data_IF_266908633922
#
_entry.id   IF_266908633922
#
_cell.length_a   1.000
_cell.length_b   1.000
_cell.length_c   1.000
_cell.angle_alpha   90.00
_cell.angle_beta   90.00
_cell.angle_gamma   90.00
#
_symmetry.space_group_name_H-M   'P 1'
#
loop_
_entity.id
_entity.type
_entity.pdbx_description
1 polymer ?
#
# COMPACT_ATOMS: atom_id res chain seq x y z
N UNK A 1 24.50 17.69 -16.54
CA UNK A 1 23.20 17.31 -15.39
C UNK A 1 23.53 17.85 -14.36
N UNK A 2 23.85 18.74 -13.04
CA UNK A 2 23.77 18.62 -11.87
C UNK A 2 23.02 17.04 -11.54
N UNK A 3 23.53 15.80 -10.89
CA UNK A 3 22.55 15.36 -9.99
C UNK A 3 22.52 15.85 -8.57
N UNK A 4 21.00 16.18 -8.41
CA UNK A 4 20.80 16.74 -7.33
C UNK A 4 20.47 15.74 -6.73
N UNK A 5 21.65 15.83 -5.52
CA UNK A 5 21.35 14.91 -3.92
C UNK A 5 20.14 14.64 -4.01
N UNK A 6 19.02 14.00 -4.14
CA UNK A 6 17.60 14.30 -3.15
C UNK A 6 17.66 13.39 -1.47
N UNK A 7 17.26 14.84 -1.29
CA UNK A 7 17.64 14.55 0.31
C UNK A 7 16.34 13.15 0.71
N UNK A 8 16.97 12.45 1.03
CA UNK A 8 15.87 11.38 1.46
C UNK A 8 16.04 11.16 3.18
N UNK A 9 16.12 12.37 4.08
CA UNK A 9 16.36 12.21 5.00
C UNK A 9 14.51 11.93 6.06
N UNK A 10 14.14 12.20 6.70
CA UNK A 10 13.26 12.21 7.19
C UNK A 10 12.28 13.31 7.02
N UNK A 11 11.10 13.62 6.79
CA UNK A 11 9.91 14.88 6.69
C UNK A 11 10.03 15.07 8.46
N UNK A 12 9.73 16.18 8.39
CA UNK A 12 9.41 16.90 9.97
C UNK A 12 7.84 16.18 9.96
N UNK A 13 7.36 15.78 11.45
CA UNK A 13 6.40 15.61 11.66
C UNK A 13 4.92 16.58 11.33
N UNK A 14 4.29 16.41 10.25
CA UNK A 14 2.97 17.68 10.24
C UNK A 14 2.83 18.26 12.03
N UNK A 15 1.68 18.37 11.28
CA UNK A 15 0.90 19.52 12.65
C UNK A 15 0.16 18.41 13.00
N UNK A 16 -0.36 18.00 14.43
CA UNK A 16 -1.49 17.06 14.55
C UNK A 16 -2.68 17.32 14.10
N UNK A 17 -3.52 16.60 13.71
CA UNK A 17 -5.00 16.33 13.59
C UNK A 17 -5.50 17.37 14.48
N UNK A 18 -6.73 17.85 14.31
CA UNK A 18 -7.99 18.12 15.39
C UNK A 18 -8.08 17.00 16.44
N UNK A 19 -8.07 17.04 17.78
CA UNK A 19 -8.30 16.69 18.43
C UNK A 19 -9.46 15.43 18.40
N UNK A 20 -10.44 15.84 17.91
CA UNK A 20 -11.63 14.87 17.33
C UNK A 20 -11.55 13.92 15.94
N UNK A 21 -10.34 14.64 15.56
CA UNK A 21 -10.29 13.88 14.16
C UNK A 21 -9.08 12.73 13.95
N UNK A 22 -9.19 11.78 13.68
CA UNK A 22 -8.37 10.45 14.04
C UNK A 22 -8.56 9.66 12.40
N UNK A 23 -7.56 9.05 11.58
CA UNK A 23 -7.52 8.59 11.02
C UNK A 23 -6.56 6.94 10.69
N UNK A 24 -6.88 6.46 9.77
CA UNK A 24 -6.27 5.10 9.58
C UNK A 24 -5.21 5.05 8.33
N UNK A 25 -3.82 4.61 8.53
CA UNK A 25 -3.30 4.12 7.68
C UNK A 25 -3.66 2.87 6.49
N UNK A 26 -4.59 3.41 5.71
CA UNK A 26 -4.93 1.64 5.40
C UNK A 26 -3.81 0.80 4.03
N UNK A 27 -2.74 1.15 3.94
CA UNK A 27 -1.78 0.59 3.33
C UNK A 27 -0.24 1.12 3.77
N UNK A 28 0.42 0.31 4.39
CA UNK A 28 1.79 0.14 4.67
C UNK A 28 2.79 -0.86 4.68
N UNK A 29 4.01 -0.20 4.84
CA UNK A 29 5.25 -1.48 4.72
C UNK A 29 5.94 -0.97 6.06
N UNK A 30 5.42 -0.84 7.37
CA UNK A 30 5.94 -0.16 8.57
C UNK A 30 7.54 -1.13 8.97
N UNK A 31 7.49 -2.71 8.57
CA UNK A 31 8.51 -3.59 8.38
C UNK A 31 9.45 -3.17 7.59
N UNK A 32 9.54 -2.78 6.80
CA UNK A 32 9.84 -2.29 5.57
C UNK A 32 10.71 -1.06 5.87
N UNK A 33 10.08 -0.28 6.45
CA UNK A 33 10.83 1.41 7.07
C UNK A 33 11.84 1.31 7.97
N UNK A 34 11.77 0.22 8.97
CA UNK A 34 13.03 0.23 10.08
C UNK A 34 14.58 -0.15 9.15
N UNK A 35 14.31 -1.26 8.46
CA UNK A 35 15.41 -1.88 7.33
C UNK A 35 16.49 -0.51 6.49
N UNK A 36 15.18 0.10 5.92
CA UNK A 36 15.10 1.36 5.30
C UNK A 36 15.84 2.41 6.00
N UNK A 37 15.40 2.64 6.78
CA UNK A 37 15.88 3.86 7.98
C UNK A 37 17.01 3.43 8.16
N UNK A 38 17.87 2.46 8.32
CA UNK A 38 18.85 1.81 9.00
C UNK A 38 20.43 1.90 7.66
N UNK A 39 19.47 1.84 6.19
CA UNK A 39 20.35 1.38 5.18
C UNK A 39 20.92 3.24 4.74
N UNK A 40 19.67 4.21 5.21
CA UNK A 40 19.82 5.66 4.64
C UNK A 40 20.76 6.47 5.69
N UNK A 41 21.30 5.96 6.66
CA UNK A 41 21.60 6.02 7.93
C UNK A 41 23.41 6.03 7.77
N UNK A 42 23.51 4.28 7.08
CA UNK A 42 24.47 3.78 7.15
C UNK A 42 24.60 4.79 5.93
N UNK A 43 24.31 4.97 4.63
CA UNK A 43 24.57 5.75 3.71
C UNK A 43 24.67 7.56 3.52
N UNK A 44 24.45 7.99 4.54
CA UNK A 44 24.90 9.49 5.25
C UNK A 44 25.40 9.35 5.81
N UNK A 45 25.74 8.79 6.99
CA UNK A 45 27.61 8.39 7.37
C UNK A 45 28.70 8.55 6.58
N UNK A 46 28.76 7.67 5.64
CA UNK A 46 29.43 7.11 4.55
C UNK A 46 30.26 8.56 3.95
N UNK A 47 28.86 9.40 3.61
CA UNK A 47 28.67 10.87 2.83
C UNK A 47 29.45 11.64 3.47
N UNK A 48 29.10 11.85 5.02
CA UNK A 48 29.53 12.72 5.71
C UNK A 48 28.72 14.11 5.90
N UNK A 49 27.51 12.94 5.80
CA UNK A 49 26.09 14.04 5.43
C UNK A 49 25.17 14.14 6.97
N UNK A 50 25.99 13.73 8.23
CA UNK A 50 25.32 13.41 9.26
C UNK A 50 24.54 12.53 9.63
N UNK A 51 23.56 12.15 10.44
CA UNK A 51 23.34 11.31 11.49
C UNK A 51 22.17 11.27 10.88
N UNK A 52 21.07 9.72 10.74
CA UNK A 52 20.28 10.09 10.40
C UNK A 52 19.47 9.50 11.50
N UNK A 53 18.33 9.68 12.04
CA UNK A 53 18.04 8.70 13.01
C UNK A 53 17.57 7.17 12.31
N UNK A 54 17.67 6.08 13.25
CA UNK A 54 16.79 5.28 13.07
C UNK A 54 15.91 4.71 13.88
N UNK A 55 14.42 4.49 13.31
CA UNK A 55 13.55 4.38 14.82
C UNK A 55 13.18 2.90 14.09
N UNK A 56 12.40 2.49 15.63
CA UNK A 56 11.94 1.72 15.97
C UNK A 56 10.62 1.24 14.98
N UNK A 57 9.81 0.26 15.01
CA UNK A 57 8.82 -0.36 15.10
C UNK A 57 7.37 0.68 16.06
N UNK A 58 7.60 0.90 17.27
CA UNK A 58 7.42 1.13 18.17
C UNK A 58 7.34 2.57 18.21
N UNK A 59 8.00 3.06 18.13
CA UNK A 59 8.45 4.61 17.99
C UNK A 59 8.32 5.33 16.52
N UNK A 60 7.94 4.55 15.46
CA UNK A 60 6.68 5.10 14.54
C UNK A 60 5.11 5.23 14.50
N UNK A 61 5.41 4.11 15.20
CA UNK A 61 3.44 3.82 15.89
C UNK A 61 2.94 5.04 16.33
N UNK A 62 4.27 5.21 18.04
CA UNK A 62 3.99 6.40 18.44
C UNK A 62 3.96 7.29 17.96
N UNK A 63 4.80 7.78 16.93
CA UNK A 63 5.27 9.25 16.31
C UNK A 63 3.93 9.53 15.37
N UNK A 64 3.54 8.54 14.69
CA UNK A 64 1.74 8.13 14.02
C UNK A 64 1.13 9.13 14.92
N UNK A 65 0.80 8.03 16.23
CA UNK A 65 -0.29 8.39 17.39
C UNK A 65 -0.29 9.92 17.00
N UNK A 66 0.74 10.34 17.83
CA UNK A 66 1.01 11.65 18.09
C UNK A 66 0.56 12.78 16.60
N UNK A 67 0.48 12.70 15.86
CA UNK A 67 -0.47 13.63 14.83
C UNK A 67 -1.52 12.73 14.69
N UNK A 68 -2.19 12.30 15.09
CA UNK A 68 -3.53 11.80 14.91
C UNK A 68 -4.05 10.24 14.13
N UNK A 69 -2.44 9.56 14.05
CA UNK A 69 -2.70 8.12 13.29
C UNK A 69 -3.21 7.08 14.16
N UNK A 70 -4.28 6.38 14.52
CA UNK A 70 -4.57 5.48 15.16
C UNK A 70 -4.40 3.96 15.39
N UNK A 71 -4.12 4.07 13.90
CA UNK A 71 -4.07 2.52 13.53
C UNK A 71 -3.75 2.42 11.89
N UNK A 72 -2.91 1.12 11.38
CA UNK A 72 -1.92 1.05 10.39
C UNK A 72 -2.88 -0.33 9.69
N UNK A 73 -2.92 -0.97 8.44
CA UNK A 73 -2.78 -1.98 7.43
C UNK A 73 -1.04 -1.96 7.12
N UNK A 74 -0.52 -3.16 7.92
CA UNK A 74 0.92 -3.29 7.69
C UNK A 74 0.95 -4.48 6.37
N UNK A 75 1.73 -4.61 5.60
CA UNK A 75 1.49 -5.42 4.32
C UNK A 75 2.18 -5.99 3.82
N UNK A 76 2.57 -7.36 4.46
CA UNK A 76 2.95 -8.45 3.99
C UNK A 76 2.76 -9.00 2.04
N UNK A 77 4.15 -8.86 1.22
CA UNK A 77 3.69 -8.97 -0.11
C UNK A 77 5.03 -10.37 -0.10
N UNK A 78 5.91 -11.03 0.75
CA UNK A 78 6.91 -11.92 -0.18
C UNK A 78 6.16 -12.92 0.88
N UNK A 79 6.73 -14.24 0.74
CA UNK A 79 7.09 -15.26 1.53
C UNK A 79 7.37 -15.00 3.12
N UNK A 80 8.62 -14.70 3.20
CA UNK A 80 9.05 -14.24 4.90
C UNK A 80 8.49 -12.96 5.51
N UNK A 81 7.54 -12.20 4.96
CA UNK A 81 6.80 -10.99 5.24
C UNK A 81 5.71 -11.21 5.55
N UNK A 82 5.12 -12.19 5.25
CA UNK A 82 3.37 -12.82 5.51
C UNK A 82 3.67 -12.99 7.04
N UNK A 83 4.50 -13.80 7.68
CA UNK A 83 4.51 -13.89 8.86
C UNK A 83 4.51 -12.39 9.89
N UNK A 84 5.42 -11.64 9.28
CA UNK A 84 6.40 -10.80 9.50
C UNK A 84 4.97 -9.78 9.90
N UNK A 85 4.02 -9.35 9.28
CA UNK A 85 2.77 -8.66 9.27
C UNK A 85 2.23 -8.83 10.16
N UNK A 86 1.85 -10.24 10.58
CA UNK A 86 0.50 -10.98 11.54
C UNK A 86 1.44 -10.92 13.06
N UNK A 87 2.91 -11.23 12.70
CA UNK A 87 3.22 -10.89 14.54
C UNK A 87 2.91 -9.80 14.94
N UNK A 88 3.66 -8.37 14.18
CA UNK A 88 3.86 -6.56 14.03
C UNK A 88 2.26 -6.67 14.78
N UNK A 89 1.13 -7.41 13.94
CA UNK A 89 -0.50 -6.96 14.47
C UNK A 89 -0.93 -7.98 15.78
N UNK A 90 -0.03 -9.23 15.95
CA UNK A 90 -0.27 -9.22 17.52
C UNK A 90 0.47 -8.84 18.39
N UNK A 91 1.46 -8.30 18.46
CA UNK A 91 2.20 -7.26 18.76
C UNK A 91 1.82 -6.00 19.28
N UNK A 92 0.92 -5.43 18.41
CA UNK A 92 0.11 -4.06 18.27
C UNK A 92 -1.15 -4.16 18.16
N UNK A 93 -1.80 -5.08 18.93
CA UNK A 93 -3.06 -5.51 18.98
C UNK A 93 -4.12 -4.00 19.05
N UNK A 94 -5.04 -4.00 18.04
CA UNK A 94 -6.21 -2.90 18.24
C UNK A 94 -5.42 -1.12 17.10
N UNK A 95 -3.86 -1.60 16.64
CA UNK A 95 -3.17 -0.50 16.40
C UNK A 95 -2.80 -1.04 15.16
N UNK A 96 -2.27 -2.44 14.51
CA UNK A 96 -1.75 -2.89 13.33
C UNK A 96 -2.70 -3.90 13.23
N UNK A 97 -3.12 -4.02 11.80
CA UNK A 97 -3.59 -5.17 11.32
C UNK A 97 -2.74 -5.57 10.04
N UNK A 98 -3.00 -6.68 9.47
CA UNK A 98 -2.34 -7.36 8.78
C UNK A 98 -2.87 -7.78 7.15
N UNK A 99 -2.55 -7.28 6.20
CA UNK A 99 -2.84 -7.68 4.61
C UNK A 99 -1.75 -8.44 4.34
N UNK A 100 -2.25 -9.67 3.76
CA UNK A 100 -1.60 -10.54 3.46
C UNK A 100 -1.51 -10.51 1.87
N UNK A 101 -0.34 -11.17 0.91
CA UNK A 101 -0.27 -11.85 -0.45
C UNK A 101 0.83 -11.96 -1.14
N UNK A 102 0.99 -12.47 -1.95
CA UNK A 102 2.54 -12.75 -3.28
C UNK A 102 2.17 -11.12 -3.94
N UNK A 103 2.93 -10.43 -3.99
CA UNK A 103 2.99 -9.57 -4.95
C UNK A 103 3.07 -9.49 -6.07
N UNK A 104 2.86 -8.90 -7.02
CA UNK A 104 2.67 -9.41 -8.70
C UNK A 104 4.24 -9.39 -9.18
N UNK A 105 5.03 -8.92 -8.87
CA UNK A 105 6.31 -8.70 -9.19
C UNK A 105 7.11 -9.97 -8.31
N UNK A 106 6.89 -10.63 -7.47
CA UNK A 106 7.10 -11.94 -6.52
C UNK A 106 6.62 -13.07 -7.25
N UNK A 107 5.44 -12.79 -7.32
CA UNK A 107 4.49 -14.22 -8.10
C UNK A 107 4.89 -14.75 -9.14
N UNK A 108 5.36 -13.86 -10.27
CA UNK A 108 6.15 -14.54 -11.15
C UNK A 108 7.42 -14.98 -11.53
N UNK A 109 8.06 -15.29 -10.18
CA UNK A 109 9.48 -15.49 -9.61
C UNK A 109 9.06 -17.09 -9.04
N UNK A 110 8.26 -17.59 -8.34
CA UNK A 110 7.84 -18.23 -7.56
C UNK A 110 8.04 -19.93 -8.52
N UNK A 111 8.62 -20.98 -8.12
CA UNK A 111 8.62 -22.09 -8.85
C UNK A 111 9.98 -21.37 -10.34
N UNK A 112 10.66 -20.55 -10.58
CA UNK A 112 11.54 -20.54 -11.38
C UNK A 112 10.52 -19.75 -12.68
N UNK A 113 9.64 -19.62 -13.30
CA UNK A 113 8.53 -19.53 -14.07
C UNK A 113 9.53 -18.97 -15.50
N UNK A 114 11.14 -18.20 -15.52
CA UNK A 114 11.48 -17.81 -16.59
C UNK A 114 10.81 -16.38 -16.41
N UNK A 115 10.07 -15.68 -16.05
CA UNK A 115 9.80 -14.59 -16.38
C UNK A 115 11.50 -13.73 -15.95
N UNK A 116 11.05 -12.48 -17.12
CA UNK A 116 12.09 -11.58 -16.92
C UNK A 116 11.90 -10.50 -15.29
N UNK A 117 13.58 -10.09 -14.95
CA UNK A 117 13.30 -9.28 -13.98
C UNK A 117 12.68 -8.07 -13.94
N UNK A 118 12.54 -7.21 -12.95
CA UNK A 118 11.85 -6.00 -12.93
C UNK A 118 12.56 -5.28 -13.14
N UNK A 119 12.52 -4.63 -14.23
CA UNK A 119 13.14 -3.21 -15.11
C UNK A 119 13.86 -3.91 -16.11
N UNK A 120 13.51 -5.09 -16.36
CA UNK A 120 14.45 -5.39 -17.68
C UNK A 120 16.32 -6.33 -16.99
N UNK A 121 16.51 -6.06 -16.25
CA UNK A 121 17.38 -6.49 -15.12
C UNK A 121 17.72 -8.22 -15.11
N UNK A 122 18.63 -8.24 -14.44
CA UNK A 122 18.94 -10.07 -14.16
C UNK A 122 18.01 -10.36 -13.39
N UNK A 123 17.27 -11.23 -13.30
CA UNK A 123 16.74 -11.66 -12.15
C UNK A 123 17.30 -11.90 -10.75
N UNK A 124 17.30 -11.98 -9.40
CA UNK A 124 17.84 -12.32 -8.18
C UNK A 124 17.17 -13.12 -8.29
N UNK A 125 17.09 -14.57 -7.98
CA UNK A 125 16.48 -15.11 -6.85
C UNK A 125 16.65 -15.68 -5.89
N UNK A 126 15.81 -15.73 -4.87
CA UNK A 126 15.98 -15.83 -3.37
C UNK A 126 15.54 -17.16 -2.65
N UNK A 127 15.63 -17.36 -1.62
CA UNK A 127 15.65 -18.79 -1.43
C UNK A 127 13.77 -19.30 -1.43
N UNK A 128 12.87 -18.65 -1.14
CA UNK A 128 11.21 -18.92 -1.53
C UNK A 128 10.86 -18.65 -3.19
N UNK A 129 11.85 -18.19 -3.46
CA UNK A 129 11.34 -18.09 -5.14
C UNK A 129 11.74 -19.75 -5.48
N UNK A 130 12.16 -20.62 -5.17
CA UNK A 130 12.26 -22.06 -4.90
C UNK A 130 10.69 -22.86 -4.95
N UNK A 131 9.98 -22.35 -4.01
CA UNK A 131 9.06 -23.05 -3.64
C UNK A 131 7.80 -22.26 -4.94
N UNK A 132 7.09 -23.29 -5.37
CA UNK A 132 6.17 -22.99 -6.56
C UNK A 132 4.65 -21.89 -6.37
N UNK A 133 4.48 -21.27 -6.71
CA UNK A 133 3.17 -20.45 -6.75
C UNK A 133 2.09 -21.20 -5.93
N UNK A 134 1.17 -22.05 -6.44
CA UNK A 134 0.67 -22.69 -5.47
C UNK A 134 0.86 -23.23 -4.16
N UNK A 135 1.70 -23.18 -3.69
CA UNK A 135 2.03 -23.79 -2.62
C UNK A 135 2.44 -22.25 -1.56
N UNK A 136 2.59 -21.43 -2.46
CA UNK A 136 3.02 -19.82 -2.00
C UNK A 136 1.96 -19.35 -1.77
N UNK A 137 0.63 -19.27 -2.04
CA UNK A 137 -1.04 -19.22 -2.28
C UNK A 137 -1.20 -20.17 -0.93
N UNK A 138 -1.05 -20.76 -1.39
CA UNK A 138 -1.60 -22.01 -0.20
C UNK A 138 -1.04 -21.92 1.69
N UNK A 139 0.02 -21.20 1.29
CA UNK A 139 0.58 -20.94 2.59
C UNK A 139 0.04 -19.17 3.25
N UNK A 140 -0.35 -18.48 2.10
CA UNK A 140 -1.22 -17.11 2.27
C UNK A 140 -2.78 -17.44 2.95
N UNK A 141 -3.25 -18.82 2.66
CA UNK A 141 -4.67 -19.28 2.91
C UNK A 141 -4.22 -19.61 4.28
N UNK A 142 -3.38 -20.52 4.66
CA UNK A 142 -3.47 -21.39 5.58
C UNK A 142 -3.02 -19.83 6.41
N UNK A 143 -2.34 -19.26 6.60
CA UNK A 143 -1.53 -18.20 7.35
C UNK A 143 -3.17 -16.80 7.70
N UNK A 144 -4.02 -16.69 6.69
CA UNK A 144 -5.25 -15.75 6.85
C UNK A 144 -6.68 -16.42 7.58
N UNK A 145 -6.32 -18.02 7.34
CA UNK A 145 -7.31 -18.83 8.23
C UNK A 145 -6.63 -19.16 9.31
N UNK A 146 -5.44 -19.33 9.98
CA UNK A 146 -5.07 -19.06 11.30
C UNK A 146 -4.93 -17.83 11.88
N UNK A 147 -5.09 -16.79 11.40
CA UNK A 147 -4.75 -15.64 12.34
C UNK A 147 -6.12 -14.61 11.70
N UNK A 148 -6.90 -15.29 11.78
CA UNK A 148 -8.55 -14.31 11.42
C UNK A 148 -8.33 -12.95 12.12
N UNK A 149 -8.04 -12.52 12.99
CA UNK A 149 -8.12 -11.53 13.88
C UNK A 149 -7.08 -10.43 13.80
N UNK A 150 -5.98 -11.23 13.07
CA UNK A 150 -4.70 -10.07 12.68
C UNK A 150 -5.16 -9.79 11.27
N UNK A 151 -4.97 -10.61 10.48
CA UNK A 151 -5.36 -10.85 8.76
C UNK A 151 -6.94 -10.28 8.30
N UNK A 152 -6.81 -8.91 8.00
CA UNK A 152 -7.96 -7.99 7.56
C UNK A 152 -7.89 -7.90 6.00
N UNK A 153 -7.20 -8.27 5.20
CA UNK A 153 -7.11 -8.53 3.74
C UNK A 153 -6.38 -9.40 2.94
N UNK A 154 -6.74 -9.70 2.16
CA UNK A 154 -5.75 -10.16 1.00
C UNK A 154 -4.96 -9.14 -0.42
N UNK A 155 -4.03 -8.75 0.14
CA UNK A 155 -3.43 -7.87 -0.57
C UNK A 155 -1.93 -7.59 0.41
N UNK A 156 -0.95 -7.12 -1.18
CA UNK A 156 -0.99 -6.58 -2.29
C UNK A 156 -0.73 -7.61 -3.33
N UNK A 157 -1.52 -7.91 -4.22
CA UNK A 157 -1.88 -8.05 -5.27
C UNK A 157 -2.52 -7.50 -6.69
N UNK A 158 -2.61 -8.25 -7.47
CA UNK A 158 -3.03 -7.05 -8.98
C UNK A 158 -1.55 -7.27 -10.23
N UNK A 159 -1.05 -6.33 -10.84
CA UNK A 159 -0.44 -6.21 -11.48
C UNK A 159 0.26 -5.15 -12.13
N UNK A 160 1.61 -5.26 -12.27
CA UNK A 160 2.62 -4.54 -12.90
C UNK A 160 3.29 -4.40 -13.44
N UNK A 161 3.31 -3.86 -14.80
CA UNK A 161 3.63 -4.04 -16.16
C UNK A 161 4.85 -2.74 -15.94
N UNK A 162 4.80 -2.15 -15.27
CA UNK A 162 6.06 -1.10 -15.22
C UNK A 162 7.79 -1.72 -14.98
N UNK A 163 7.35 -2.27 -13.99
CA UNK A 163 8.81 -3.46 -13.56
C UNK A 163 8.86 -4.87 -14.32
N UNK A 164 7.95 -5.34 -14.44
CA UNK A 164 7.72 -6.44 -15.18
C UNK A 164 6.93 -6.88 -16.37
N UNK A 165 7.88 -6.76 -17.47
CA UNK A 165 7.55 -6.97 -18.79
C UNK A 165 6.22 -7.61 -19.59
N UNK A 166 5.70 -7.15 -20.40
CA UNK A 166 5.05 -7.57 -21.19
C UNK A 166 4.51 -9.56 -21.26
N UNK A 167 5.90 -10.16 -21.33
CA UNK A 167 6.59 -11.44 -21.23
C UNK A 167 6.00 -12.01 -19.90
N UNK A 168 5.83 -11.13 -18.86
CA UNK A 168 5.08 -11.96 -17.92
C UNK A 168 3.54 -11.53 -17.22
N UNK A 169 3.17 -10.89 -18.42
CA UNK A 169 1.39 -10.24 -18.02
C UNK A 169 0.52 -11.56 -17.74
N UNK A 170 0.71 -12.21 -18.08
CA UNK A 170 -0.20 -13.72 -18.43
C UNK A 170 -0.19 -14.53 -16.71
N UNK A 171 1.31 -14.15 -16.40
CA UNK A 171 2.02 -14.74 -15.27
C UNK A 171 1.27 -14.39 -14.01
N UNK A 172 1.40 -12.67 -14.16
CA UNK A 172 0.99 -12.17 -13.00
C UNK A 172 -0.70 -11.90 -13.06
N UNK A 173 -1.15 -12.23 -14.28
CA UNK A 173 -3.10 -12.42 -14.41
C UNK A 173 -3.24 -13.39 -13.92
N UNK A 174 -3.25 -14.74 -14.01
CA UNK A 174 -3.19 -16.24 -13.58
C UNK A 174 -3.19 -15.99 -11.82
N UNK A 175 -1.72 -15.25 -10.83
CA UNK A 175 -1.80 -14.93 -10.24
C UNK A 175 -2.79 -13.94 -9.38
N UNK A 176 -3.12 -12.78 -10.04
CA UNK A 176 -4.25 -12.23 -9.34
C UNK A 176 -5.66 -12.68 -9.86
N UNK A 177 -5.48 -13.64 -10.45
CA UNK A 177 -7.03 -14.38 -10.57
C UNK A 177 -7.23 -15.28 -9.35
N UNK A 178 -5.73 -15.85 -9.19
CA UNK A 178 -6.01 -17.30 -7.84
C UNK A 178 -6.20 -16.02 -6.39
N UNK A 179 -5.83 -14.72 -6.24
CA UNK A 179 -5.89 -14.25 -5.34
C UNK A 179 -7.31 -13.44 -5.16
N UNK A 180 -7.69 -12.94 -6.32
CA UNK A 180 -9.44 -13.09 -6.47
C UNK A 180 -10.50 -14.06 -5.59
N UNK A 181 -9.65 -15.15 -6.21
CA UNK A 181 -10.54 -16.56 -5.68
C UNK A 181 -10.25 -16.53 -4.49
N UNK A 182 -9.20 -16.60 -3.74
CA UNK A 182 -9.20 -16.39 -2.11
C UNK A 182 -9.97 -15.56 -1.60
N UNK A 183 -9.47 -14.20 -1.70
CA UNK A 183 -9.99 -13.25 -0.98
C UNK A 183 -11.92 -13.48 -0.55
N UNK A 184 -12.47 -13.85 -2.00
CA UNK A 184 -13.87 -13.97 -2.20
C UNK A 184 -14.42 -15.07 -1.29
N UNK A 185 -13.35 -16.52 -1.50
CA UNK A 185 -13.31 -17.28 -0.74
C UNK A 185 -13.60 -17.21 0.95
N UNK A 186 -12.54 -16.48 1.48
CA UNK A 186 -12.09 -16.06 2.76
C UNK A 186 -13.57 -14.98 2.93
N UNK A 187 -14.18 -14.47 2.05
CA UNK A 187 -15.12 -12.93 2.42
C UNK A 187 -13.88 -12.00 3.30
N UNK A 188 -12.56 -11.67 2.36
CA UNK A 188 -11.75 -10.74 2.84
C UNK A 188 -11.61 -9.26 1.34
N UNK A 189 -11.46 -8.34 2.45
CA UNK A 189 -10.88 -7.39 1.12
C UNK A 189 -10.14 -7.26 0.39
N UNK A 190 -9.77 -7.02 -0.55
CA UNK A 190 -8.80 -7.50 -1.40
C UNK A 190 -7.74 -5.93 -1.39
N UNK A 191 -6.70 -6.25 -1.86
CA UNK A 191 -5.99 -4.47 -1.70
C UNK A 191 -4.83 -4.62 -3.31
N UNK A 192 -5.41 -3.61 -3.89
CA UNK A 192 -4.57 -3.96 -5.31
C UNK A 192 -3.52 -3.42 -5.60
N UNK A 193 -2.77 -3.70 -5.84
CA UNK A 193 -1.38 -3.39 -7.19
C UNK A 193 -1.95 -3.02 -8.27
N UNK A 194 -1.36 -1.86 -9.08
CA UNK A 194 -2.19 -1.72 -10.13
C UNK A 194 -1.26 -0.28 -10.51
N UNK A 195 0.12 -0.98 -11.55
CA UNK A 195 0.95 -0.09 -12.20
C UNK A 195 1.29 -0.33 -13.50
N UNK A 196 0.86 0.65 -14.41
CA UNK A 196 0.71 0.37 -15.85
C UNK A 196 -0.21 -0.69 -16.33
N UNK A 197 -1.03 -1.16 -15.60
CA UNK A 197 -1.83 -1.94 -16.03
C UNK A 197 -3.09 -2.03 -15.67
N UNK A 198 -3.71 -0.54 -15.89
CA UNK A 198 -5.35 -0.45 -15.60
C UNK A 198 -6.27 -1.00 -15.57
N UNK A 199 -5.94 -1.61 -17.25
CA UNK A 199 -7.12 -2.08 -18.26
C UNK A 199 -7.08 -3.50 -18.17
N UNK A 200 -6.03 -4.05 -17.40
CA UNK A 200 -5.45 -5.53 -17.32
C UNK A 200 -6.39 -5.83 -16.24
N UNK A 201 -5.99 -5.24 -15.01
CA UNK A 201 -6.42 -5.25 -13.87
C UNK A 201 -7.80 -5.18 -13.91
N UNK A 202 -8.46 -4.07 -14.76
CA UNK A 202 -10.45 -4.18 -14.76
C UNK A 202 -10.61 -4.92 -15.57
N UNK A 203 -9.90 -5.34 -16.46
CA UNK A 203 -10.94 -6.41 -17.45
C UNK A 203 -10.88 -7.90 -16.43
N UNK A 204 -9.45 -8.30 -15.38
CA UNK A 204 -9.59 -9.35 -14.73
C UNK A 204 -10.68 -9.18 -13.96
N UNK A 205 -10.34 -7.99 -13.30
CA UNK A 205 -12.05 -8.03 -12.38
C UNK A 205 -13.43 -8.10 -12.77
N UNK A 206 -13.34 -7.87 -13.54
CA UNK A 206 -14.95 -7.84 -14.12
C UNK A 206 -14.84 -9.01 -14.86
N UNK A 207 -14.43 -9.86 -15.29
CA UNK A 207 -14.39 -10.87 -15.70
C UNK A 207 -14.74 -12.19 -15.04
N UNK A 208 -13.64 -12.08 -13.64
CA UNK A 208 -13.28 -12.78 -12.71
C UNK A 208 -14.90 -12.48 -11.63
N UNK A 209 -15.61 -11.60 -11.75
CA UNK A 209 -16.30 -11.03 -10.83
C UNK A 209 -15.28 -10.65 -9.59
N UNK A 210 -15.38 -9.10 -9.17
CA UNK A 210 -14.82 -8.72 -8.49
C UNK A 210 -15.19 -9.22 -6.62
N UNK A 211 -14.06 -9.08 -5.63
CA UNK A 211 -14.43 -9.20 -4.05
C UNK A 211 -15.59 -8.40 -3.84
N UNK A 212 -16.26 -7.99 -2.99
CA UNK A 212 -17.38 -7.55 -2.60
C UNK A 212 -16.57 -5.92 -1.88
N UNK A 213 -15.00 -6.44 -1.32
CA UNK A 213 -14.43 -4.96 -1.25
C UNK A 213 -13.31 -5.05 -1.50
N UNK A 214 -13.71 -4.07 -2.71
CA UNK A 214 -11.83 -4.41 -3.92
C UNK A 214 -11.23 -2.91 -3.45
N UNK A 215 -10.28 -2.78 -3.18
CA UNK A 215 -9.38 -1.76 -2.87
C UNK A 215 -8.26 -1.59 -3.55
N UNK A 216 -8.06 -0.06 -5.06
CA UNK A 216 -7.11 -0.18 -5.44
C UNK A 216 -6.26 0.54 -4.60
N UNK A 217 -5.03 0.23 -3.41
CA UNK A 217 -4.35 0.90 -2.84
C UNK A 217 -3.16 1.59 -3.90
N UNK A 218 -2.47 2.77 -3.29
CA UNK A 218 -1.68 3.79 -4.24
C UNK A 218 -2.73 4.25 -5.10
N UNK A 219 -4.15 4.64 -5.31
CA UNK A 219 -4.65 4.51 -6.72
C UNK A 219 -4.11 5.63 -7.83
N UNK A 220 -3.84 5.36 -8.46
CA UNK A 220 -2.70 5.79 -9.86
C UNK A 220 -3.96 6.42 -10.66
N UNK A 221 -5.30 5.96 -11.56
CA UNK A 221 -6.17 6.22 -12.21
C UNK A 221 -6.18 7.53 -12.70
N UNK A 222 -6.87 7.63 -13.63
CA UNK A 222 -7.69 9.08 -14.44
C UNK A 222 -9.54 9.07 -14.18
N UNK A 223 -10.22 9.95 -14.26
CA UNK A 223 -11.43 10.16 -13.97
C UNK A 223 -11.89 8.93 -14.83
N UNK A 224 -12.02 8.39 -15.93
CA UNK A 224 -12.77 7.11 -16.79
C UNK A 224 -12.43 6.39 -15.86
N UNK A 225 -11.25 5.93 -15.12
CA UNK A 225 -11.64 4.93 -14.06
C UNK A 225 -11.75 4.81 -12.67
N UNK A 226 -11.83 6.32 -12.73
CA UNK A 226 -13.19 6.70 -11.34
C UNK A 226 -14.37 6.18 -11.45
N UNK A 227 -14.59 6.61 -12.60
CA UNK A 227 -16.19 5.98 -13.43
C UNK A 227 -16.46 4.19 -12.98
N UNK A 228 -15.93 3.79 -13.74
CA UNK A 228 -15.67 2.41 -13.71
C UNK A 228 -15.74 1.93 -12.11
N UNK A 229 -14.74 2.66 -11.36
CA UNK A 229 -14.71 2.24 -9.25
C UNK A 229 -15.96 2.84 -9.74
N UNK A 230 -16.44 3.77 -9.62
CA UNK A 230 -18.19 4.22 -9.40
C UNK A 230 -19.10 2.81 -9.24
N UNK A 231 -18.96 2.84 -10.37
CA UNK A 231 -20.53 1.95 -10.66
C UNK A 231 -20.03 0.36 -10.40
N UNK A 232 -19.01 -0.41 -9.83
CA UNK A 232 -18.83 -1.29 -9.54
C UNK A 232 -18.73 -1.29 -7.85
N UNK A 233 -18.92 -0.16 -7.04
CA UNK A 233 -18.57 0.25 -5.66
C UNK A 233 -17.23 -0.27 -5.06
N UNK A 234 -16.10 0.18 -6.00
CA UNK A 234 -14.93 -0.16 -5.60
C UNK A 234 -14.56 1.15 -5.35
N UNK A 235 -13.16 0.72 -3.78
CA UNK A 235 -12.58 1.35 -2.75
C UNK A 235 -11.39 2.44 -3.93
N UNK A 236 -10.70 3.71 -3.32
CA UNK A 236 -9.91 4.52 -3.87
C UNK A 236 -9.13 4.69 -2.42
N UNK A 237 -8.01 3.87 -2.08
CA UNK A 237 -7.21 4.61 -1.33
C UNK A 237 -5.44 5.39 -2.20
N UNK A 238 -5.85 6.49 -1.29
CA UNK A 238 -4.91 7.89 -1.74
C UNK A 238 -3.67 7.83 -0.83
N UNK A 239 -2.84 7.46 -1.49
CA UNK A 239 -1.43 7.66 -1.04
C UNK A 239 -0.84 8.89 -1.06
N UNK A 240 0.42 9.57 -0.63
CA UNK A 240 1.32 10.85 -0.96
C UNK A 240 1.18 11.44 -2.12
N UNK A 241 1.27 10.66 -3.43
CA UNK A 241 1.02 11.06 -4.98
C UNK A 241 -0.38 11.69 -4.91
N UNK A 242 -1.73 11.61 -4.72
CA UNK A 242 -2.57 12.39 -4.89
C UNK A 242 -2.35 14.12 -4.65
N UNK A 243 -1.12 14.82 -3.96
CA UNK A 243 -1.41 15.74 -3.50
C UNK A 243 0.04 16.00 -4.33
N UNK A 244 0.54 15.55 -5.70
CA UNK A 244 1.26 15.93 -6.43
C UNK A 244 0.66 16.23 -7.67
N UNK A 245 1.44 17.81 -7.98
CA UNK A 245 1.12 18.76 -8.92
C UNK A 245 0.97 17.68 -10.24
N UNK A 246 -0.20 17.67 -10.99
CA UNK A 246 -0.64 17.21 -12.67
C UNK A 246 -0.96 15.99 -11.81
N UNK A 247 -1.47 15.43 -10.82
CA UNK A 247 -2.08 14.03 -10.75
C UNK A 247 -3.72 14.63 -10.36
N UNK A 248 -4.08 15.19 -11.05
CA UNK A 248 -5.49 15.95 -10.86
C UNK A 248 -6.81 14.68 -11.23
N UNK A 249 -5.95 13.28 -11.75
CA UNK A 249 -7.12 12.39 -12.32
C UNK A 249 -7.44 11.92 -10.93
N UNK A 250 -6.72 11.67 -10.35
CA UNK A 250 -6.96 10.66 -8.51
C UNK A 250 -7.44 11.67 -8.44
N UNK A 251 -7.67 12.73 -7.86
CA UNK A 251 -8.72 13.87 -7.15
C UNK A 251 -10.28 14.02 -7.63
N UNK A 252 -9.99 14.17 -9.14
CA UNK A 252 -11.55 14.18 -9.60
C UNK A 252 -11.87 12.15 -9.30
N UNK A 253 -10.90 11.09 -9.43
CA UNK A 253 -11.78 9.65 -9.22
C UNK A 253 -12.11 10.09 -7.65
N UNK A 254 -11.38 10.89 -6.82
CA UNK A 254 -12.19 10.62 -5.55
C UNK A 254 -13.33 11.63 -5.11
N UNK A 255 -13.43 12.27 -6.22
CA UNK A 255 -14.62 13.11 -5.93
C UNK A 255 -15.88 12.20 -6.78
N UNK A 256 -15.59 11.17 -7.73
CA UNK A 256 -16.68 10.74 -8.61
C UNK A 256 -17.18 9.39 -7.91
N UNK A 257 -15.93 8.98 -7.04
CA UNK A 257 -16.86 7.91 -5.96
C UNK A 257 -17.47 8.12 -4.48
N UNK A 258 -17.02 9.66 -4.45
CA UNK A 258 -17.39 9.71 -3.36
C UNK A 258 -16.58 9.07 -1.63
N UNK A 259 -16.20 10.33 -0.90
CA UNK A 259 -15.79 10.15 0.22
C UNK A 259 -16.29 8.79 1.15
N UNK A 260 -17.60 8.26 0.57
CA UNK A 260 -17.57 6.80 1.46
C UNK A 260 -16.65 5.58 0.54
N UNK A 261 -16.38 6.14 -0.09
CA UNK A 261 -15.28 5.10 -1.39
C UNK A 261 -14.32 5.35 -1.34
N UNK A 262 -13.49 6.48 -0.31
CA UNK A 262 -12.09 6.99 -0.40
C UNK A 262 -12.01 6.27 1.02
N UNK A 263 -10.52 6.01 1.03
CA UNK A 263 -9.33 5.63 2.05
C UNK A 263 -7.87 6.81 2.08
N UNK A 264 -7.10 7.10 2.84
CA UNK A 264 -5.82 7.33 2.71
C UNK A 264 -5.10 6.59 3.33
N UNK A 265 -3.68 6.32 2.82
CA UNK A 265 -2.59 5.66 2.98
C UNK A 265 -1.00 6.42 2.97
N UNK A 266 -0.36 5.97 3.74
CA UNK A 266 1.65 6.29 2.92
C UNK A 266 1.98 5.74 1.78
N UNK A 267 2.15 4.40 1.59
CA UNK A 267 2.89 3.33 1.17
C UNK A 267 4.52 3.19 1.81
N UNK A 268 4.57 3.90 3.11
CA UNK A 268 5.75 3.73 3.26
C UNK A 268 6.61 2.38 3.58
N UNK A 269 7.67 2.53 2.94
CA UNK A 269 8.70 4.45 3.06
C UNK A 269 8.41 5.12 1.82
N UNK A 270 7.94 4.60 0.73
CA UNK A 270 7.84 5.17 -0.34
C UNK A 270 6.47 6.48 -0.67
N UNK A 271 6.15 6.88 -1.86
CA UNK A 271 5.42 8.00 -2.30
C UNK A 271 5.26 8.96 -0.96
N UNK A 272 5.93 9.93 -0.66
CA UNK A 272 5.96 10.92 0.50
C UNK A 272 5.26 11.85 -0.14
N UNK A 273 4.40 12.53 0.39
CA UNK A 273 3.42 13.71 0.53
C UNK A 273 4.26 14.95 0.01
N UNK A 274 4.04 15.97 -0.81
CA UNK A 274 3.76 17.37 -1.01
C UNK A 274 3.98 17.84 0.37
N UNK A 275 5.04 19.00 0.43
CA UNK A 275 6.28 19.11 -0.51
C UNK A 275 7.49 18.07 -0.06
N UNK A 276 7.45 17.08 0.48
CA UNK A 276 8.44 16.33 0.97
C UNK A 276 8.99 14.94 0.28
N UNK A 277 8.38 15.34 -1.11
CA UNK A 277 8.73 14.23 -2.57
C UNK A 277 9.83 13.46 -2.40
N UNK A 278 10.37 12.38 -2.07
CA UNK A 278 11.45 12.21 -2.49
C UNK A 278 12.51 11.81 -1.13
N UNK A 279 11.34 12.27 0.19
CA UNK A 279 12.13 12.03 1.33
C UNK A 279 11.69 10.77 1.77
N UNK A 280 11.89 9.98 2.74
CA UNK A 280 11.82 8.85 3.64
C UNK A 280 10.22 8.78 3.64
N UNK A 281 9.18 7.81 3.53
CA UNK A 281 7.80 7.97 4.31
C UNK A 281 7.59 7.33 5.51
N UNK A 282 6.75 7.67 6.30
CA UNK A 282 6.51 6.37 7.33
C UNK A 282 4.57 7.14 7.70
N UNK A 283 3.84 6.23 8.48
CA UNK A 283 2.80 6.66 8.72
C UNK A 283 2.25 8.06 9.20
N UNK A 284 3.70 8.40 10.40
CA UNK A 284 2.88 10.06 10.92
C UNK A 284 3.00 10.94 9.86
N UNK A 285 3.41 10.46 8.18
CA UNK A 285 2.97 11.48 7.12
C UNK A 285 1.66 11.66 6.64
N UNK A 286 1.05 10.74 6.80
CA UNK A 286 -1.04 11.06 6.73
C UNK A 286 -0.98 12.02 6.30
N UNK A 287 -1.12 13.05 7.77
CA UNK A 287 -2.09 14.15 7.60
C UNK A 287 -1.45 15.09 6.63
N UNK A 288 -0.42 14.97 6.00
CA UNK A 288 -0.08 15.89 4.88
C UNK A 288 -0.73 15.77 3.63
N UNK A 289 -1.11 14.24 3.54
CA UNK A 289 -1.93 13.79 1.88
C UNK A 289 -3.54 14.53 2.65
N UNK A 290 -4.27 14.04 3.75
CA UNK A 290 -5.51 14.65 4.21
C UNK A 290 -5.31 16.08 4.02
N UNK A 291 -4.36 16.77 4.46
CA UNK A 291 -4.59 18.46 4.07
C UNK A 291 -4.81 18.62 2.89
N UNK A 292 -3.96 17.84 1.68
CA UNK A 292 -3.87 17.85 0.40
C UNK A 292 -5.31 17.69 -0.19
N UNK A 293 -5.72 16.69 0.39
CA UNK A 293 -6.99 16.24 -0.19
C UNK A 293 -8.27 17.21 0.02
N UNK A 294 -8.12 17.60 1.37
CA UNK A 294 -9.09 18.90 2.23
C UNK A 294 -9.41 20.06 1.58
N UNK A 295 -7.52 20.60 0.91
CA UNK A 295 -7.75 21.63 0.39
C UNK A 295 -8.54 21.43 -1.16
N UNK A 296 -8.20 20.38 -1.70
CA UNK A 296 -9.01 19.93 -3.17
C UNK A 296 -9.97 19.75 -3.30
N UNK A 297 -11.04 19.31 -2.30
CA UNK A 297 -11.84 19.24 -1.99
C UNK A 297 -12.98 20.45 -1.56
N UNK A 298 -11.94 21.32 -1.03
CA UNK A 298 -12.67 22.61 -0.13
C UNK A 298 -13.89 22.10 0.77
N UNK A 299 -13.35 21.41 1.19
CA UNK A 299 -13.99 20.35 2.68
C UNK A 299 -13.15 20.56 4.04
N UNK A 300 -13.61 20.93 5.33
CA UNK A 300 -12.82 20.49 6.27
C UNK A 300 -12.07 19.61 6.98
N UNK A 301 -10.54 19.59 7.41
CA UNK A 301 -9.73 18.22 7.10
C UNK A 301 -10.61 17.52 8.09
N UNK A 302 -10.81 18.17 9.59
CA UNK A 302 -11.45 16.45 10.35
C UNK A 302 -13.03 16.45 9.56
N UNK A 303 -13.24 16.75 8.95
CA UNK A 303 -14.62 15.84 7.77
C UNK A 303 -14.13 14.79 6.76
N UNK A 304 -12.86 15.14 6.36
CA UNK A 304 -11.91 14.17 5.43
C UNK A 304 -11.54 13.33 6.23
N UNK A 305 -10.80 13.62 7.36
CA UNK A 305 -10.44 12.76 8.31
C UNK A 305 -11.29 11.49 8.85
N UNK A 306 -12.02 11.57 8.89
CA UNK A 306 -13.56 11.05 9.71
C UNK A 306 -14.15 10.23 8.77
N UNK A 307 -14.67 10.85 7.84
CA UNK A 307 -14.93 10.24 6.47
C UNK A 307 -13.71 8.67 5.97
N UNK A 308 -12.87 9.56 5.77
CA UNK A 308 -11.77 8.02 5.32
C UNK A 308 -11.18 7.45 6.16
N UNK A 309 -11.57 7.42 7.40
CA UNK A 309 -11.11 6.68 9.03
C UNK A 309 -12.53 5.44 8.95
N UNK A 310 -13.66 6.54 8.30
CA UNK A 310 -15.04 5.73 8.56
C UNK A 310 -14.78 4.30 7.66
N UNK A 311 -14.60 4.84 6.16
CA UNK A 311 -14.65 4.29 5.34
C UNK A 311 -13.62 2.87 5.30
N UNK A 312 -12.53 2.92 6.05
CA UNK A 312 -11.44 2.08 6.58
C UNK A 312 -11.87 1.14 7.22
N UNK A 313 -13.05 1.77 8.12
CA UNK A 313 -13.20 0.65 9.30
C UNK A 313 -14.25 -0.20 9.17
N UNK A 314 -14.99 0.35 8.01
CA UNK A 314 -16.31 -0.17 7.74
C UNK A 314 -15.95 -1.39 6.20
N UNK A 315 -14.74 -1.51 5.87
CA UNK A 315 -14.06 -2.31 4.46
C UNK A 315 -13.31 -3.06 5.08
N UNK A 316 -12.54 -3.16 6.10
CA UNK A 316 -11.73 -3.68 6.71
C UNK A 316 -12.50 -4.58 7.73
N UNK A 317 -13.29 -3.94 8.93
CA UNK A 317 -14.48 -4.18 10.07
C UNK A 317 -13.21 -4.41 11.06
N UNK A 318 -12.58 -2.90 11.03
CA UNK A 318 -11.80 -2.59 12.31
C UNK A 318 -12.18 -1.45 12.95
#
# INVERSE_FOLDING_TARGET
MSKHHRNRNWAPAPQPLPEDAHVIDSHTHVASVVPFSQAMSHEAMEKGQGEVPVYSVDELLEQAQKVGVEGVIDCGCELPNLMTAIDMAREHPGTVHAAIAIHPNEAVLHGHRGAPGPDGLPIKYKPWHDIPFDEAMAEVHRLATTYPNQVVAIGETGMDLFRTGESAKELQREAFRAHIALAKELNLPMQIHDRDSHKEVIETLLADGAPERTVFHSYSGDAEMGEIARENGWYLSLSGTSSYKGNDGIRESAKLVGMSHVMVETDAPYLSPMPYRGRTNAPYMIPYTLHALADYLDRPLAEIAKATRETTREVYGI
#
